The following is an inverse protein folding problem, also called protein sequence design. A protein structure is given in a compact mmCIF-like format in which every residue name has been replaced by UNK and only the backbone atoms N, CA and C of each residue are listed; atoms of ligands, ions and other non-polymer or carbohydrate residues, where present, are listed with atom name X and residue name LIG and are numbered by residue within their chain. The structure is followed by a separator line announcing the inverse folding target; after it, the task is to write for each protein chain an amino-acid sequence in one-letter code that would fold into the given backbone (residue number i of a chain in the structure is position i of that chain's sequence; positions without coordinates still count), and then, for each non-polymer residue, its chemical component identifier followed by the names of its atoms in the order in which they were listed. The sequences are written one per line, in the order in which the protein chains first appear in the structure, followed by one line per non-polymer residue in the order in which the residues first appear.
data_IF_040955732721
#
_entry.id   IF_040955732721
#
_cell.length_a   1.000
_cell.length_b   1.000
_cell.length_c   1.000
_cell.angle_alpha   90.00
_cell.angle_beta   90.00
_cell.angle_gamma   90.00
#
_symmetry.space_group_name_H-M   'P 1'
#
loop_
_entity.id
_entity.type
_entity.pdbx_description
1 polymer ?
#
# COMPACT_ATOMS: atom_id res chain seq x y z
N UNK A 1 -63.87 -9.80 17.69
CA UNK A 1 -63.69 -8.75 17.90
C UNK A 1 -63.18 -8.34 19.28
N UNK A 2 -62.15 -7.79 19.60
CA UNK A 2 -60.98 -7.23 18.92
C UNK A 2 -60.02 -7.25 19.26
N UNK A 3 -58.31 -7.10 18.50
CA UNK A 3 -58.25 -6.41 17.48
C UNK A 3 -57.20 -7.44 16.55
N UNK A 4 -56.42 -7.37 15.69
CA UNK A 4 -55.30 -8.08 14.69
C UNK A 4 -54.40 -6.57 15.00
N UNK A 5 -52.99 -6.79 14.76
CA UNK A 5 -51.83 -5.27 14.79
C UNK A 5 -50.57 -5.80 15.52
N UNK A 6 -49.94 -6.87 15.11
CA UNK A 6 -48.52 -7.37 15.24
C UNK A 6 -47.81 -6.37 14.24
N UNK A 7 -47.17 -5.24 15.00
CA UNK A 7 -46.71 -4.17 13.95
C UNK A 7 -45.03 -4.46 14.28
N UNK A 8 -44.93 -5.34 12.53
CA UNK A 8 -43.79 -5.27 11.97
C UNK A 8 -42.61 -3.69 11.80
N UNK A 9 -41.77 -4.13 13.19
CA UNK A 9 -40.62 -3.18 13.55
C UNK A 9 -39.63 -3.18 11.89
N UNK A 10 -39.93 -2.43 11.18
CA UNK A 10 -39.05 -2.16 10.23
C UNK A 10 -37.61 -2.15 9.91
N UNK A 11 -36.80 -3.36 10.29
CA UNK A 11 -35.17 -3.19 10.46
C UNK A 11 -34.87 -2.31 8.88
N UNK A 12 -34.62 -0.99 9.82
CA UNK A 12 -33.88 0.47 8.73
C UNK A 12 -32.54 -0.30 8.48
N UNK A 13 -32.41 -1.01 7.48
CA UNK A 13 -30.85 -1.27 7.74
C UNK A 13 -30.30 -0.32 7.19
N UNK A 14 -28.92 -0.05 8.51
CA UNK A 14 -28.16 1.23 8.28
C UNK A 14 -27.42 1.22 7.13
N UNK A 15 -27.36 1.34 6.10
CA UNK A 15 -26.71 1.85 4.99
C UNK A 15 -25.48 2.57 5.45
N UNK A 16 -24.48 1.30 5.97
CA UNK A 16 -23.14 1.87 5.85
C UNK A 16 -22.38 2.85 5.06
N UNK A 17 -22.08 3.82 5.12
CA UNK A 17 -21.92 4.73 4.34
C UNK A 17 -20.09 3.77 3.79
N UNK A 18 -19.88 3.18 2.53
CA UNK A 18 -18.65 2.21 1.68
C UNK A 18 -17.92 3.71 1.92
N UNK A 19 -17.76 5.11 2.20
CA UNK A 19 -17.28 5.96 2.31
C UNK A 19 -15.43 5.49 2.95
N UNK A 20 -15.35 4.48 1.93
CA UNK A 20 -13.62 4.52 2.07
C UNK A 20 -13.38 4.02 3.28
N UNK A 21 -13.65 3.34 3.96
CA UNK A 21 -12.92 2.49 5.22
C UNK A 21 -11.61 2.64 5.08
N UNK A 22 -10.87 3.54 5.68
CA UNK A 22 -8.87 3.54 5.36
C UNK A 22 -8.52 2.38 5.17
N UNK A 23 -8.12 2.05 4.26
CA UNK A 23 -7.01 0.37 4.41
C UNK A 23 -5.64 0.51 5.28
N UNK A 24 -5.88 0.25 6.81
CA UNK A 24 -4.67 -0.18 7.62
C UNK A 24 -3.83 -0.89 6.47
N UNK A 25 -2.52 -1.29 6.10
CA UNK A 25 -2.04 -2.65 6.23
C UNK A 25 -0.81 -2.65 7.22
N UNK A 26 -1.60 -3.88 7.62
CA UNK A 26 -0.63 -4.39 8.68
C UNK A 26 1.34 -4.56 7.81
N UNK A 27 2.14 -4.68 9.35
CA UNK A 27 3.53 -5.21 8.48
C UNK A 27 3.35 -6.49 7.35
N UNK A 28 3.01 -7.56 7.90
CA UNK A 28 2.85 -8.51 7.35
C UNK A 28 2.28 -8.45 5.82
N UNK A 29 0.84 -7.70 5.66
CA UNK A 29 0.38 -7.49 4.08
C UNK A 29 1.80 -6.42 3.83
N UNK A 30 2.09 -5.90 3.88
CA UNK A 30 3.49 -4.77 3.28
C UNK A 30 4.50 -5.59 3.06
N UNK A 31 5.16 -6.91 4.19
CA UNK A 31 5.93 -7.34 3.48
C UNK A 31 5.79 -8.77 2.41
N UNK A 32 4.32 -8.87 2.49
CA UNK A 32 3.43 -9.89 1.61
C UNK A 32 3.97 -8.88 0.14
N UNK A 33 3.24 -7.65 0.40
CA UNK A 33 3.43 -7.18 -1.29
C UNK A 33 4.87 -6.84 -1.67
N UNK A 34 5.74 -6.58 -0.72
CA UNK A 34 7.07 -6.63 -1.28
C UNK A 34 7.66 -7.68 -2.16
N UNK A 35 7.46 -8.82 -1.42
CA UNK A 35 7.74 -10.20 -1.91
C UNK A 35 6.91 -10.23 -3.08
N UNK A 36 5.95 -10.39 -2.98
CA UNK A 36 5.18 -10.87 -4.60
C UNK A 36 5.84 -9.41 -5.26
N UNK A 37 5.92 -8.06 -5.45
CA UNK A 37 7.12 -7.08 -6.13
C UNK A 37 7.98 -7.83 -6.72
N UNK A 38 9.19 -8.71 -6.20
CA UNK A 38 10.37 -9.31 -6.24
C UNK A 38 9.94 -10.67 -6.90
N UNK A 39 8.80 -11.23 -7.08
CA UNK A 39 8.70 -12.16 -7.59
C UNK A 39 8.11 -11.77 -9.31
N UNK A 40 7.62 -10.49 -9.22
CA UNK A 40 6.70 -10.53 -10.79
C UNK A 40 7.91 -9.61 -11.51
N UNK A 41 9.10 -9.18 -10.61
CA UNK A 41 10.25 -8.87 -11.10
C UNK A 41 11.13 -9.71 -11.83
N UNK A 42 11.29 -10.47 -10.91
CA UNK A 42 11.87 -12.00 -11.40
C UNK A 42 11.11 -12.91 -12.72
N UNK A 43 10.02 -12.17 -12.69
CA UNK A 43 9.28 -13.42 -13.76
C UNK A 43 8.88 -12.75 -14.86
N UNK A 44 9.86 -11.04 -14.99
CA UNK A 44 9.93 -10.30 -16.29
C UNK A 44 8.77 -9.59 -16.60
N UNK A 45 7.53 -9.48 -15.73
CA UNK A 45 6.89 -8.11 -15.15
C UNK A 45 7.46 -6.31 -15.27
N UNK A 46 9.09 -6.43 -15.04
CA UNK A 46 9.57 -5.01 -15.17
C UNK A 46 10.61 -4.86 -16.84
N UNK A 47 10.37 -4.09 -17.37
CA UNK A 47 11.72 -3.73 -17.99
C UNK A 47 12.05 -2.56 -17.77
N UNK A 48 13.96 -2.51 -18.22
CA UNK A 48 14.08 -0.77 -18.09
C UNK A 48 13.06 0.33 -18.03
N UNK A 49 12.54 0.29 -18.91
CA UNK A 49 11.23 1.35 -18.85
C UNK A 49 10.29 1.63 -18.06
N UNK A 50 10.13 0.26 -17.06
CA UNK A 50 9.28 0.26 -15.69
C UNK A 50 8.23 -1.57 -16.31
N UNK A 51 7.05 -1.28 -14.97
CA UNK A 51 6.55 -2.23 -15.60
C UNK A 51 5.24 -2.59 -16.62
N UNK A 52 5.10 -3.67 -17.12
CA UNK A 52 4.15 -3.58 -17.80
C UNK A 52 2.85 -3.79 -17.81
N UNK A 53 1.80 -3.42 -18.54
CA UNK A 53 0.33 -2.97 -18.57
C UNK A 53 -0.16 -4.20 -17.74
N UNK A 54 -1.23 -4.53 -16.62
CA UNK A 54 -1.39 -5.54 -15.94
C UNK A 54 -0.81 -5.77 -14.81
N UNK A 55 0.08 -5.42 -14.29
CA UNK A 55 1.37 -5.80 -13.58
C UNK A 55 0.17 -5.98 -12.41
N UNK A 56 -0.48 -4.89 -11.89
CA UNK A 56 -0.85 -5.03 -10.63
C UNK A 56 -1.88 -6.19 -10.08
N UNK A 57 -2.75 -6.04 -11.46
CA UNK A 57 -4.14 -7.60 -11.75
C UNK A 57 -2.90 -8.76 -11.21
N UNK A 58 -1.80 -8.66 -11.47
CA UNK A 58 -0.84 -10.33 -11.63
C UNK A 58 -0.44 -9.64 -10.04
N UNK A 59 0.04 -9.07 -9.46
CA UNK A 59 0.10 -8.88 -7.93
C UNK A 59 -0.65 -8.73 -7.26
N UNK A 60 -1.99 -8.35 -7.45
CA UNK A 60 -3.45 -8.94 -6.55
C UNK A 60 -3.38 -9.99 -6.61
N UNK A 61 -3.31 -10.82 -7.57
CA UNK A 61 -3.29 -12.65 -7.99
C UNK A 61 -2.68 -13.27 -6.81
N UNK A 62 -1.13 -12.72 -7.55
CA UNK A 62 -0.29 -13.54 -6.21
C UNK A 62 -0.17 -13.17 -4.37
N UNK A 63 -0.64 -11.67 -3.99
CA UNK A 63 -0.63 -11.53 -2.84
C UNK A 63 -2.12 -12.40 -2.45
N UNK A 64 -3.06 -12.37 -3.08
CA UNK A 64 -4.33 -13.49 -3.02
C UNK A 64 -3.64 -14.54 -2.21
N UNK A 65 -3.11 -14.92 -2.76
CA UNK A 65 -2.24 -16.40 -2.66
C UNK A 65 -1.36 -16.86 -1.75
N UNK A 66 -0.70 -15.63 -1.62
CA UNK A 66 0.24 -15.87 -0.37
C UNK A 66 0.00 -15.38 0.86
N UNK A 67 -1.09 -14.67 1.22
CA UNK A 67 -1.65 -13.81 2.40
C UNK A 67 -3.24 -14.17 1.31
N UNK A 68 -4.11 -15.15 1.59
CA UNK A 68 -5.64 -15.15 1.64
C UNK A 68 -6.20 -14.64 2.48
N UNK A 69 -7.51 -13.59 2.32
CA UNK A 69 -8.63 -13.12 3.12
C UNK A 69 -7.53 -11.94 3.61
N UNK A 70 -6.62 -11.41 2.80
CA UNK A 70 -6.24 -9.90 3.35
C UNK A 70 -7.06 -9.09 2.71
N UNK A 71 -8.49 -9.28 1.47
CA UNK A 71 -9.22 -8.62 1.40
C UNK A 71 -8.82 -7.19 0.22
N UNK A 72 -7.35 -7.40 0.36
CA UNK A 72 -6.91 -6.15 -0.66
C UNK A 72 -6.83 -6.67 -2.11
N UNK A 73 -7.80 -5.11 -2.50
CA UNK A 73 -7.53 -5.14 -4.35
C UNK A 73 -6.51 -4.25 -4.81
N UNK A 74 -7.03 -4.45 -5.88
CA UNK A 74 -5.93 -3.62 -7.04
C UNK A 74 -6.53 -2.01 -6.81
N UNK A 75 -7.29 -1.89 -6.57
CA UNK A 75 -8.11 -0.74 -6.12
C UNK A 75 -9.32 -0.64 -4.95
N UNK A 76 -8.82 -0.02 -4.26
CA UNK A 76 -8.66 1.21 -4.15
C UNK A 76 -7.14 0.89 -3.47
N UNK A 77 -6.52 -0.26 -2.98
CA UNK A 77 -5.49 -0.57 -1.79
C UNK A 77 -4.01 -0.75 -2.48
N UNK A 78 -3.80 -1.62 -3.69
CA UNK A 78 -2.81 -2.09 -3.83
C UNK A 78 -2.14 -0.72 -5.28
N UNK A 79 -3.08 0.06 -5.60
CA UNK A 79 -2.89 0.90 -6.44
C UNK A 79 -2.12 2.34 -5.56
N UNK A 80 -2.83 2.47 -4.38
CA UNK A 80 -2.53 3.78 -3.55
C UNK A 80 -1.01 3.33 -2.89
N UNK A 81 -1.08 2.07 -2.27
CA UNK A 81 0.14 1.50 -1.33
C UNK A 81 1.31 1.83 -2.56
N UNK A 82 1.59 1.17 -3.00
CA UNK A 82 2.62 1.59 -4.98
C UNK A 82 2.97 3.05 -5.08
N UNK A 83 1.74 3.69 -5.33
CA UNK A 83 1.75 5.22 -5.29
C UNK A 83 2.76 5.99 -4.39
N UNK A 84 2.23 5.79 -2.91
CA UNK A 84 3.25 6.07 -1.71
C UNK A 84 4.02 5.80 -1.96
N UNK A 85 4.94 4.56 -1.79
CA UNK A 85 5.89 3.40 -1.73
C UNK A 85 6.77 4.46 -2.76
N UNK A 86 6.11 4.60 -4.00
CA UNK A 86 7.04 5.06 -4.78
C UNK A 86 7.52 6.61 -4.76
N UNK A 87 6.99 7.46 -4.14
CA UNK A 87 6.67 8.52 -3.55
C UNK A 87 7.59 8.84 -2.66
N UNK A 88 8.00 8.21 -1.61
CA UNK A 88 8.50 7.73 -0.35
C UNK A 88 10.34 7.93 -1.17
N UNK A 89 9.92 6.65 -1.61
CA UNK A 89 11.18 6.21 -2.24
C UNK A 89 12.21 7.40 -3.32
N UNK A 90 11.24 7.92 -3.93
CA UNK A 90 11.35 8.93 -4.76
C UNK A 90 12.46 10.40 -4.02
N UNK A 91 11.78 10.71 -2.62
CA UNK A 91 12.17 11.62 -1.93
C UNK A 91 13.46 10.99 -1.02
N UNK A 92 13.47 9.99 -0.77
CA UNK A 92 15.07 9.09 -0.42
C UNK A 92 15.75 9.46 -1.32
N UNK A 93 15.57 9.14 -2.28
CA UNK A 93 16.92 9.21 -3.54
C UNK A 93 17.24 10.52 -3.71
N UNK A 94 16.40 11.39 -3.96
CA UNK A 94 16.98 12.49 -4.13
C UNK A 94 17.32 13.39 -2.64
N UNK A 95 17.63 12.73 -1.79
CA UNK A 95 18.02 13.41 -0.85
C UNK A 95 19.21 12.07 -0.72
N UNK A 96 19.40 11.11 -1.06
CA UNK A 96 21.02 10.61 -1.41
C UNK A 96 21.35 10.98 -2.46
N UNK A 97 21.19 12.06 -3.44
CA UNK A 97 21.74 12.35 -4.04
C UNK A 97 22.55 14.10 -3.95
N UNK A 98 21.81 14.21 -3.07
CA UNK A 98 22.67 15.47 -1.93
C UNK A 98 23.70 15.18 -1.28
N UNK A 99 25.06 16.20 -1.15
CA UNK A 99 26.03 15.88 -0.55
C UNK A 99 25.86 16.32 1.08
N UNK A 100 26.24 15.23 1.80
CA UNK A 100 25.85 15.41 3.48
C UNK A 100 24.87 14.44 3.46
N UNK A 101 24.61 13.96 2.72
CA UNK A 101 23.19 12.87 3.39
C UNK A 101 23.78 11.27 3.29
N UNK A 102 23.30 10.45 3.86
CA UNK A 102 23.95 9.12 3.67
C UNK A 102 22.69 8.17 3.89
N UNK A 103 22.75 6.66 3.82
CA UNK A 103 21.83 5.46 4.23
C UNK A 103 22.40 4.67 5.43
N UNK A 104 21.95 4.64 6.17
CA UNK A 104 22.55 3.99 7.55
C UNK A 104 22.09 2.67 7.43
N UNK A 105 22.17 1.57 6.99
CA UNK A 105 21.94 0.38 7.57
C UNK A 105 22.03 -0.35 8.65
N UNK A 106 22.05 0.49 9.49
CA UNK A 106 22.22 -0.27 11.09
C UNK A 106 20.86 0.26 11.65
N UNK A 107 19.90 1.61 11.13
CA UNK A 107 18.87 1.57 11.25
C UNK A 107 17.71 2.21 10.84
N UNK A 108 17.92 1.77 9.09
CA UNK A 108 17.62 1.68 8.43
C UNK A 108 16.87 3.09 7.83
N UNK A 109 17.69 4.18 8.38
CA UNK A 109 17.59 5.76 8.03
C UNK A 109 18.22 6.40 7.06
N UNK A 110 17.80 7.84 6.76
CA UNK A 110 18.83 9.20 5.85
C UNK A 110 19.75 9.29 7.44
N UNK A 111 20.54 9.79 7.59
CA UNK A 111 21.34 10.32 8.16
C UNK A 111 21.70 11.87 7.68
N UNK A 112 21.95 12.52 8.38
CA UNK A 112 22.42 14.01 7.64
C UNK A 112 23.72 14.62 8.47
N UNK A 113 24.90 15.11 7.92
CA UNK A 113 26.18 14.95 8.00
C UNK A 113 25.51 16.87 8.91
N UNK A 114 26.34 17.27 9.50
CA UNK A 114 25.91 18.83 10.45
C UNK A 114 26.59 19.51 9.35
N UNK A 115 27.14 19.51 8.38
CA UNK A 115 27.36 20.32 7.19
C UNK A 115 26.12 20.79 6.37
N UNK A 116 25.26 20.17 6.94
CA UNK A 116 23.84 20.18 5.80
C UNK A 116 23.16 21.09 6.49
N UNK A 117 23.05 21.48 7.63
CA UNK A 117 22.25 22.64 8.57
C UNK A 117 23.39 24.09 8.85
N UNK A 118 24.52 23.70 8.18
CA UNK A 118 25.31 24.88 8.60
C UNK A 118 25.57 26.08 7.86
N UNK A 119 24.76 25.97 6.31
CA UNK A 119 24.53 27.20 5.81
C UNK A 119 23.03 27.82 6.09
N UNK A 120 23.22 28.70 7.08
CA UNK A 120 21.76 29.45 7.24
C UNK A 120 22.08 31.07 7.39
#
# INVERSE_FOLDING_TARGET
MEDDGSKGVHRRGVKRDEKLSRCVWSTMEEEALLECLREIVHAGWKSDSGFWIGYLDVLEQLLNRTYPNSGLKVDPHISSKIHVWKKTYGCINDMMGCSGFGWNETTDSIDARSEVFENR
#
